data_IF_401057254176
#
_entry.id   IF_401057254176
#
_cell.length_a   1.000
_cell.length_b   1.000
_cell.length_c   1.000
_cell.angle_alpha   90.00
_cell.angle_beta   90.00
_cell.angle_gamma   90.00
#
_symmetry.space_group_name_H-M   'P 1'
#
loop_
_entity.id
_entity.type
_entity.pdbx_description
1 polymer ?
#
# COMPACT_ATOMS: atom_id res chain seq x y z
N UNK A 1 20.00 32.39 1.89
CA UNK A 1 21.17 31.40 1.94
C UNK A 1 20.66 29.77 1.72
N UNK A 2 21.58 29.08 0.51
CA UNK A 2 21.20 27.86 -0.16
C UNK A 2 21.14 27.19 1.14
N UNK A 3 20.16 27.07 2.06
CA UNK A 3 19.75 25.96 3.12
C UNK A 3 18.11 25.80 3.07
N UNK A 4 17.41 24.54 3.07
CA UNK A 4 16.53 24.40 2.84
C UNK A 4 16.04 24.53 4.34
N UNK A 5 14.39 24.91 4.14
CA UNK A 5 13.88 25.37 5.77
C UNK A 5 12.55 24.16 5.90
N UNK A 6 12.94 23.56 6.75
CA UNK A 6 11.38 22.36 7.06
C UNK A 6 10.84 22.97 8.39
N UNK A 7 9.36 23.18 8.32
CA UNK A 7 8.35 23.38 9.04
C UNK A 7 7.82 22.46 9.46
N UNK A 8 7.97 21.98 10.70
CA UNK A 8 6.95 20.75 11.19
C UNK A 8 6.59 21.57 12.75
N UNK A 9 5.78 20.59 13.12
CA UNK A 9 4.99 20.71 15.08
C UNK A 9 5.95 20.47 15.77
N UNK A 10 7.33 19.73 15.45
CA UNK A 10 8.09 20.10 16.73
C UNK A 10 9.45 21.34 16.21
N UNK A 11 9.06 21.91 15.16
CA UNK A 11 9.74 23.18 15.26
C UNK A 11 10.20 23.56 14.04
N UNK A 12 11.30 24.34 13.43
CA UNK A 12 11.93 24.64 12.55
C UNK A 12 13.12 23.63 12.21
N UNK A 13 13.95 23.35 11.07
CA UNK A 13 14.83 22.41 10.96
C UNK A 13 15.53 23.17 9.47
N UNK A 14 17.13 23.03 9.69
CA UNK A 14 17.57 23.59 8.39
C UNK A 14 18.50 22.38 7.49
N UNK A 15 18.29 22.19 6.60
CA UNK A 15 19.15 20.70 5.87
C UNK A 15 19.66 21.75 4.32
N UNK A 16 21.16 21.28 3.77
CA UNK A 16 21.83 21.45 2.89
C UNK A 16 20.60 21.10 1.66
N UNK A 17 20.51 19.85 1.75
CA UNK A 17 19.59 19.08 1.12
C UNK A 17 18.09 18.40 1.73
N UNK A 18 17.17 17.83 0.69
CA UNK A 18 15.85 17.12 1.33
C UNK A 18 15.46 15.95 0.64
N UNK A 19 15.48 15.09 1.01
CA UNK A 19 14.52 13.86 0.19
C UNK A 19 12.78 13.69 0.77
N UNK A 20 11.98 14.02 -0.36
CA UNK A 20 10.38 13.71 0.27
C UNK A 20 10.34 12.39 0.14
N UNK A 21 10.36 11.22 1.40
CA UNK A 21 10.04 9.95 1.52
C UNK A 21 8.26 9.52 1.42
N UNK A 22 8.08 10.26 1.28
CA UNK A 22 6.28 10.67 1.69
C UNK A 22 5.38 9.91 0.54
N UNK A 23 4.10 9.54 0.45
CA UNK A 23 3.51 9.67 -0.33
C UNK A 23 3.27 10.68 -1.33
N UNK A 24 3.46 10.61 -2.66
CA UNK A 24 2.88 11.92 -3.28
C UNK A 24 2.16 13.07 -3.02
N UNK A 25 1.20 12.81 -2.63
CA UNK A 25 -0.35 13.68 -2.17
C UNK A 25 0.10 14.54 -1.53
N UNK A 26 1.37 13.98 -0.54
CA UNK A 26 1.86 14.53 0.68
C UNK A 26 3.12 15.36 0.20
N UNK A 27 4.01 14.98 -0.35
CA UNK A 27 5.06 15.23 -1.29
C UNK A 27 4.83 16.81 -2.21
N UNK A 28 3.47 16.65 -2.63
CA UNK A 28 2.70 17.70 -3.69
C UNK A 28 2.61 18.73 -2.32
N UNK A 29 2.16 19.07 -1.46
CA UNK A 29 2.30 19.79 -0.29
C UNK A 29 2.91 20.34 0.14
N UNK A 30 4.78 20.15 -0.02
CA UNK A 30 5.71 20.50 0.71
C UNK A 30 6.51 21.11 -0.68
N UNK A 31 6.42 20.63 -1.84
CA UNK A 31 7.58 20.90 -2.88
C UNK A 31 7.16 22.48 -3.53
N UNK A 32 7.90 23.31 -3.66
CA UNK A 32 8.09 25.04 -3.62
C UNK A 32 7.54 25.24 -5.19
N UNK A 33 7.23 24.44 -6.07
CA UNK A 33 7.00 24.72 -7.46
C UNK A 33 5.35 24.53 -7.15
N UNK A 34 4.49 24.71 -8.02
CA UNK A 34 3.09 24.68 -8.25
C UNK A 34 2.80 23.48 -9.52
N UNK A 35 4.13 23.98 -10.42
CA UNK A 35 4.31 22.47 -11.68
C UNK A 35 3.86 21.06 -10.72
N UNK A 36 5.69 21.50 -9.73
CA UNK A 36 5.79 19.92 -9.12
C UNK A 36 4.39 19.07 -8.14
N UNK A 37 3.50 20.49 -7.69
CA UNK A 37 2.69 20.24 -6.74
C UNK A 37 1.53 19.51 -7.46
N UNK A 38 1.44 19.88 -8.64
CA UNK A 38 0.18 20.04 -9.79
C UNK A 38 0.41 18.37 -10.21
N UNK A 39 1.87 17.83 -10.66
CA UNK A 39 2.09 16.74 -10.99
C UNK A 39 1.98 15.51 -10.52
N UNK A 40 2.66 15.87 -8.84
CA UNK A 40 2.69 14.86 -7.56
C UNK A 40 1.39 14.71 -7.34
N UNK A 41 0.22 15.53 -7.02
CA UNK A 41 -1.36 15.42 -6.78
C UNK A 41 -2.07 14.43 -7.75
N UNK A 42 -1.72 14.72 -9.16
CA UNK A 42 -2.28 13.88 -10.04
C UNK A 42 -1.98 12.43 -10.05
N UNK A 43 -0.69 11.71 -9.14
CA UNK A 43 -0.72 10.64 -8.93
C UNK A 43 -2.10 10.19 -7.86
N UNK A 44 -3.03 9.23 -8.66
CA UNK A 44 -4.21 8.33 -7.92
C UNK A 44 -3.56 7.62 -6.81
N UNK A 45 -4.48 7.40 -5.73
CA UNK A 45 -4.01 6.08 -4.86
C UNK A 45 -5.53 5.18 -4.59
N UNK A 46 -5.81 4.29 -4.53
CA UNK A 46 -6.19 3.46 -4.31
C UNK A 46 -6.24 2.93 -2.69
N UNK A 47 -7.41 2.86 -1.96
CA UNK A 47 -7.70 2.43 -0.77
C UNK A 47 -7.89 0.96 -0.73
N UNK A 48 -7.25 -0.14 0.50
CA UNK A 48 -7.54 -1.64 0.53
C UNK A 48 -7.42 -1.85 1.76
N UNK A 49 -8.08 -3.12 2.02
CA UNK A 49 -8.15 -3.28 3.37
C UNK A 49 -7.58 -5.11 3.55
N UNK A 50 -7.14 -5.66 4.42
CA UNK A 50 -7.26 -7.07 4.33
C UNK A 50 -7.33 -7.25 5.94
N UNK A 51 -8.16 -8.45 5.69
CA UNK A 51 -8.80 -8.89 6.86
C UNK A 51 -8.43 -10.27 7.30
N UNK A 52 -7.84 -10.57 8.58
CA UNK A 52 -7.41 -11.97 8.85
C UNK A 52 -8.57 -12.72 9.80
N UNK A 53 -8.54 -13.72 9.11
CA UNK A 53 -9.29 -14.85 10.27
C UNK A 53 -8.61 -16.30 10.97
N UNK A 54 -8.36 -16.54 12.30
CA UNK A 54 -7.94 -17.78 12.37
C UNK A 54 -9.38 -18.89 12.91
N UNK A 55 -9.10 -19.97 12.30
CA UNK A 55 -10.14 -20.78 12.60
C UNK A 55 -9.34 -22.40 13.56
N UNK A 56 -10.20 -23.23 13.68
CA UNK A 56 -9.67 -24.62 14.44
C UNK A 56 -9.12 -25.34 12.46
N UNK A 57 -8.35 -25.84 12.53
CA UNK A 57 -8.21 -26.78 11.77
C UNK A 57 -9.78 -27.85 11.16
N UNK A 58 -10.04 -28.69 12.20
CA UNK A 58 -11.36 -29.40 12.40
C UNK A 58 -12.57 -28.42 11.46
N UNK A 59 -12.91 -27.19 11.91
CA UNK A 59 -13.81 -26.33 11.30
C UNK A 59 -13.97 -26.37 9.64
N UNK A 60 -12.39 -26.40 9.33
CA UNK A 60 -12.13 -25.67 7.89
C UNK A 60 -12.28 -26.86 6.83
N UNK A 61 -13.26 -27.32 6.23
CA UNK A 61 -13.41 -28.76 5.58
C UNK A 61 -12.30 -28.37 3.94
N UNK A 62 -12.47 -27.40 4.02
CA UNK A 62 -11.29 -26.80 2.14
C UNK A 62 -9.96 -27.61 2.67
N UNK A 63 -9.21 -27.97 1.54
CA UNK A 63 -8.01 -28.98 1.64
C UNK A 63 -6.51 -28.11 1.99
N UNK A 64 -6.48 -26.61 1.35
CA UNK A 64 -5.97 -25.79 1.17
C UNK A 64 -4.28 -26.24 0.67
N UNK A 65 -4.84 -26.95 -0.34
CA UNK A 65 -3.86 -27.49 -1.05
C UNK A 65 -3.37 -26.32 -2.06
N UNK A 66 -2.93 -25.20 -1.86
CA UNK A 66 -2.23 -24.01 -2.67
C UNK A 66 -2.20 -22.76 -1.58
N UNK A 67 -1.86 -21.95 -2.31
CA UNK A 67 -1.45 -20.35 -1.14
C UNK A 67 -2.53 -19.61 -1.02
N UNK A 68 -3.62 -19.98 -1.98
CA UNK A 68 -4.77 -19.34 -2.38
C UNK A 68 -5.17 -19.02 -3.47
N UNK A 69 -6.18 -17.83 -3.34
CA UNK A 69 -6.76 -17.66 -4.79
C UNK A 69 -7.26 -15.75 -5.28
N UNK A 70 -7.28 -15.66 -6.36
CA UNK A 70 -7.52 -14.33 -6.72
C UNK A 70 -9.12 -14.71 -7.23
N UNK A 71 -9.87 -13.48 -6.84
CA UNK A 71 -11.11 -13.14 -7.34
C UNK A 71 -11.16 -12.33 -8.34
N UNK A 72 -11.62 -12.61 -9.92
CA UNK A 72 -12.20 -11.91 -10.99
C UNK A 72 -12.83 -10.66 -10.84
N UNK A 73 -12.72 -9.32 -11.41
CA UNK A 73 -13.20 -8.21 -10.95
C UNK A 73 -14.77 -8.56 -11.41
N UNK A 74 -15.98 -8.05 -10.25
CA UNK A 74 -16.92 -8.54 -10.43
C UNK A 74 -17.53 -9.74 -10.29
N UNK A 75 -16.90 -10.50 -9.97
CA UNK A 75 -17.23 -12.30 -8.90
C UNK A 75 -17.59 -12.12 -7.76
N UNK A 76 -17.07 -10.87 -7.39
CA UNK A 76 -17.40 -10.81 -5.74
C UNK A 76 -16.81 -9.67 -4.50
N UNK A 77 -17.05 -9.66 -4.18
CA UNK A 77 -16.49 -8.79 -2.44
C UNK A 77 -15.09 -8.10 -1.97
N UNK A 78 -14.14 -9.25 -2.27
CA UNK A 78 -13.07 -9.92 -1.82
C UNK A 78 -12.13 -9.69 -3.59
N UNK A 79 -10.48 -9.10 -3.28
CA UNK A 79 -9.79 -9.32 -4.28
C UNK A 79 -9.17 -10.92 -4.56
N UNK A 80 -9.07 -10.94 -3.02
CA UNK A 80 -8.37 -12.64 -3.07
C UNK A 80 -7.68 -13.17 -1.57
N UNK A 81 -8.35 -14.23 -1.93
CA UNK A 81 -7.75 -14.90 -0.19
C UNK A 81 -6.82 -15.59 -0.72
N UNK A 82 -5.41 -15.39 0.48
CA UNK A 82 -4.40 -16.40 0.77
C UNK A 82 -4.36 -17.27 2.12
N UNK A 83 -3.65 -18.24 2.17
CA UNK A 83 -3.85 -19.33 2.82
C UNK A 83 -2.97 -19.30 3.65
N UNK A 84 -2.23 -18.93 4.78
CA UNK A 84 -0.98 -18.61 5.53
C UNK A 84 -0.61 -19.26 5.81
N UNK A 85 -1.00 -20.62 6.69
CA UNK A 85 -0.38 -21.55 7.22
C UNK A 85 0.43 -22.38 5.78
N UNK A 86 -0.25 -22.18 4.41
CA UNK A 86 0.23 -22.65 3.22
C UNK A 86 1.26 -22.37 2.63
N UNK A 87 1.65 -21.20 2.98
CA UNK A 87 2.72 -20.05 2.62
C UNK A 87 4.09 -19.65 3.48
N UNK A 88 3.64 -20.11 4.80
CA UNK A 88 4.15 -19.53 5.71
C UNK A 88 3.89 -20.23 7.06
N UNK A 89 4.33 -21.65 7.48
CA UNK A 89 3.55 -22.64 8.07
C UNK A 89 4.37 -22.22 9.50
N UNK A 90 5.39 -21.36 9.87
CA UNK A 90 5.91 -21.15 10.71
C UNK A 90 5.13 -19.86 11.66
N UNK A 91 4.18 -19.20 10.75
CA UNK A 91 3.65 -18.18 11.39
C UNK A 91 1.92 -18.58 11.54
N UNK A 92 2.00 -19.78 11.76
CA UNK A 92 0.44 -20.42 12.53
C UNK A 92 0.39 -21.49 13.18
N UNK A 93 0.02 -21.53 14.68
CA UNK A 93 0.34 -22.66 15.12
C UNK A 93 -0.35 -23.79 14.91
N UNK A 94 0.49 -24.79 15.45
CA UNK A 94 -0.42 -26.46 15.16
C UNK A 94 -2.00 -26.73 15.03
N UNK A 95 -2.56 -27.10 14.43
CA UNK A 95 -3.86 -27.43 14.57
C UNK A 95 -5.17 -26.22 13.91
N UNK A 96 -4.05 -24.89 13.47
CA UNK A 96 -4.91 -24.02 13.37
C UNK A 96 -4.57 -23.78 11.80
N UNK A 97 -5.92 -22.77 11.25
CA UNK A 97 -5.82 -22.24 9.97
C UNK A 97 -5.80 -20.66 9.97
N UNK A 98 -5.05 -20.15 9.40
CA UNK A 98 -4.98 -18.91 9.03
C UNK A 98 -5.01 -18.19 7.67
N UNK A 99 -6.68 -17.74 7.55
CA UNK A 99 -7.06 -16.95 6.42
C UNK A 99 -6.67 -15.50 5.81
N UNK A 100 -6.36 -15.01 5.00
CA UNK A 100 -6.42 -13.47 4.89
C UNK A 100 -6.96 -13.15 3.71
N UNK A 101 -8.24 -12.62 3.82
CA UNK A 101 -8.54 -11.51 2.55
C UNK A 101 -8.18 -10.60 2.40
N UNK A 102 -8.57 -10.02 1.09
CA UNK A 102 -8.52 -8.52 0.17
C UNK A 102 -9.27 -7.59 -0.26
N UNK A 103 -9.82 -6.54 0.48
CA UNK A 103 -10.61 -6.03 0.15
C UNK A 103 -10.17 -4.75 -0.61
N UNK A 104 -10.81 -3.84 -1.36
CA UNK A 104 -11.02 -2.39 -2.34
C UNK A 104 -10.65 -2.60 -2.94
N UNK A 105 -9.63 -1.70 -3.53
CA UNK A 105 -8.91 -1.52 -4.72
C UNK A 105 -9.61 -0.54 -5.67
N UNK A 106 -9.79 -0.72 -7.27
CA UNK A 106 -10.18 0.23 -8.25
C UNK A 106 -11.80 0.51 -8.30
N UNK A 107 -12.44 -1.17 -7.47
CA UNK A 107 -13.57 -0.79 -7.19
C UNK A 107 -14.22 -1.19 -6.03
N UNK A 108 -13.47 -0.95 -5.09
CA UNK A 108 -13.91 -0.90 -3.47
C UNK A 108 -13.29 -0.47 -3.02
N UNK A 109 -12.45 1.11 -3.48
CA UNK A 109 -11.97 1.69 -2.41
C UNK A 109 -13.12 2.69 -1.37
N UNK A 110 -14.00 3.06 -2.05
CA UNK A 110 -15.01 3.61 -0.96
C UNK A 110 -15.38 2.73 0.32
N UNK A 111 -15.67 1.70 -0.19
CA UNK A 111 -16.35 0.52 0.70
C UNK A 111 -14.98 0.30 1.94
N UNK A 112 -13.79 0.43 1.33
CA UNK A 112 -12.64 0.43 2.52
C UNK A 112 -12.65 1.80 3.34
N UNK A 113 -12.87 3.35 3.09
CA UNK A 113 -12.99 4.14 3.27
C UNK A 113 -14.45 4.25 4.59
N UNK A 114 -15.40 3.71 3.62
CA UNK A 114 -16.76 4.66 4.40
C UNK A 114 -16.99 3.36 5.43
N UNK A 115 -16.68 1.65 5.45
CA UNK A 115 -17.44 1.14 6.29
C UNK A 115 -16.35 0.83 7.52
N UNK A 116 -17.67 0.15 8.56
CA UNK A 116 -16.61 -0.49 10.17
C UNK A 116 -15.72 -1.51 9.41
N UNK A 117 -14.90 -2.02 10.54
CA UNK A 117 -14.08 -3.13 10.58
C UNK A 117 -14.54 -4.49 10.49
N UNK A 118 -15.95 -4.40 11.40
CA UNK A 118 -17.18 -5.21 11.85
C UNK A 118 -18.10 -5.67 10.01
N UNK A 119 -18.07 -5.09 9.31
CA UNK A 119 -18.59 -4.93 7.78
C UNK A 119 -17.55 -5.27 7.06
N UNK A 120 -16.87 -5.13 7.20
CA UNK A 120 -15.61 -5.57 6.13
C UNK A 120 -15.44 -6.81 6.56
N UNK A 121 -15.12 -7.15 7.93
CA UNK A 121 -15.02 -8.48 8.33
C UNK A 121 -15.92 -9.53 8.20
N UNK A 122 -17.32 -9.04 8.04
CA UNK A 122 -18.39 -10.19 7.68
C UNK A 122 -18.30 -10.21 6.46
N UNK A 123 -18.36 -8.79 5.37
CA UNK A 123 -18.48 -9.17 4.31
C UNK A 123 -17.09 -10.35 3.56
N UNK A 124 -16.24 -9.95 3.81
CA UNK A 124 -15.05 -11.05 4.07
C UNK A 124 -15.13 -12.50 4.22
N UNK A 125 -15.68 -12.65 5.11
CA UNK A 125 -16.07 -14.09 5.57
C UNK A 125 -17.31 -14.85 4.70
N UNK A 126 -18.28 -13.82 4.39
CA UNK A 126 -18.82 -14.33 3.76
C UNK A 126 -18.91 -14.90 2.59
N UNK A 127 -17.51 -14.06 1.87
CA UNK A 127 -17.07 -14.22 0.57
C UNK A 127 -16.32 -15.50 0.41
N UNK A 128 -15.50 -15.79 1.65
CA UNK A 128 -14.27 -16.76 1.65
C UNK A 128 -15.20 -18.12 1.82
N UNK A 129 -16.29 -18.12 3.12
CA UNK A 129 -17.76 -19.43 2.29
C UNK A 129 -18.07 -19.03 1.77
N UNK A 130 -18.64 -18.54 0.62
CA UNK A 130 -18.84 -18.44 -1.07
C UNK A 130 -17.99 -19.32 -1.93
N UNK A 131 -16.76 -19.09 -1.45
CA UNK A 131 -15.58 -19.43 -2.57
C UNK A 131 -14.68 -21.18 -1.95
N UNK A 132 -14.97 -21.13 -0.33
CA UNK A 132 -14.29 -22.49 0.24
C UNK A 132 -14.92 -23.47 0.43
N UNK A 133 -16.60 -22.94 0.62
CA UNK A 133 -17.50 -23.63 1.47
C UNK A 133 -17.47 -23.47 2.69
N UNK A 134 -18.12 -24.17 3.88
CA UNK A 134 -18.56 -23.59 5.16
C UNK A 134 -17.17 -23.83 5.96
N UNK A 135 -16.82 -22.48 6.68
CA UNK A 135 -15.67 -21.97 7.28
C UNK A 135 -16.74 -21.92 8.47
N UNK A 136 -16.10 -22.21 10.22
CA UNK A 136 -16.78 -21.97 11.42
C UNK A 136 -16.44 -21.21 11.88
N UNK A 137 -17.04 -20.74 13.07
CA UNK A 137 -16.69 -19.38 13.57
C UNK A 137 -15.49 -19.25 13.86
N UNK A 138 -14.71 -17.94 13.58
CA UNK A 138 -13.29 -17.64 13.52
C UNK A 138 -13.11 -17.38 15.54
N UNK A 139 -11.95 -17.70 15.91
CA UNK A 139 -11.48 -17.85 16.87
C UNK A 139 -10.93 -16.42 17.08
N UNK A 140 -10.58 -15.72 15.78
CA UNK A 140 -9.39 -14.72 16.05
C UNK A 140 -10.02 -13.72 14.48
N UNK A 141 -10.53 -12.57 14.63
CA UNK A 141 -10.56 -11.58 13.41
C UNK A 141 -9.71 -10.31 13.82
N UNK A 142 -8.92 -9.86 12.85
CA UNK A 142 -8.01 -8.81 12.52
C UNK A 142 -8.41 -8.09 11.13
N UNK A 143 -9.13 -6.56 10.86
CA UNK A 143 -8.66 -5.73 10.07
C UNK A 143 -7.45 -4.80 10.20
N UNK A 144 -7.18 -4.75 9.03
CA UNK A 144 -5.76 -3.71 8.89
C UNK A 144 -6.49 -2.99 7.15
N UNK A 145 -6.75 -1.61 7.25
CA UNK A 145 -6.87 -0.88 6.34
C UNK A 145 -6.21 0.59 6.26
N UNK A 146 -5.70 0.47 4.73
CA UNK A 146 -4.78 0.97 4.01
C UNK A 146 -5.52 2.22 3.05
N UNK A 147 -6.15 3.47 3.73
CA UNK A 147 -6.71 4.68 2.87
C UNK A 147 -5.85 5.48 2.11
N UNK A 148 -6.05 4.83 0.92
CA UNK A 148 -5.05 6.48 0.18
C UNK A 148 -3.71 5.70 0.18
N UNK A 149 -3.18 4.74 0.12
CA UNK A 149 -2.28 4.06 0.44
C UNK A 149 -1.17 3.21 -0.80
N UNK A 150 -2.17 3.01 -1.88
CA UNK A 150 -1.55 2.10 -2.93
C UNK A 150 -1.27 2.92 -4.37
N UNK A 151 -0.74 3.67 -4.26
CA UNK A 151 -0.12 4.48 -5.48
C UNK A 151 -0.47 3.90 -7.08
N UNK A 152 -0.92 4.49 -7.75
CA UNK A 152 -1.90 4.23 -9.38
C UNK A 152 -0.74 4.46 -10.12
N UNK A 153 -0.17 3.86 -11.18
CA UNK A 153 0.66 4.43 -12.36
C UNK A 153 0.14 3.46 -13.66
N UNK A 154 -1.13 4.91 -13.90
CA UNK A 154 -1.87 4.96 -15.25
C UNK A 154 -0.88 5.21 -16.16
N UNK A 155 -1.92 5.33 -17.34
CA UNK A 155 -1.51 5.78 -18.47
C UNK A 155 -0.94 7.06 -18.46
N UNK A 156 0.24 8.12 -18.61
CA UNK A 156 1.29 8.76 -18.98
C UNK A 156 1.85 9.54 -17.72
N UNK A 157 2.15 8.19 -16.33
CA UNK A 157 2.64 8.01 -15.52
C UNK A 157 4.27 8.03 -15.78
N UNK A 158 4.49 7.81 -16.71
CA UNK A 158 6.18 7.66 -16.96
C UNK A 158 6.71 9.04 -17.44
N UNK A 159 5.77 9.75 -18.61
CA UNK A 159 5.76 10.89 -18.85
C UNK A 159 5.49 11.62 -17.87
N UNK A 160 4.56 12.11 -16.82
CA UNK A 160 5.17 12.60 -15.32
C UNK A 160 5.78 12.68 -14.54
N UNK A 161 5.94 11.41 -14.46
CA UNK A 161 7.82 11.13 -13.61
C UNK A 161 8.82 12.14 -14.60
N UNK A 162 8.47 12.04 -15.74
CA UNK A 162 9.65 12.91 -17.11
C UNK A 162 10.10 14.04 -16.63
N UNK A 163 8.42 14.92 -16.59
CA UNK A 163 8.03 16.45 -16.21
C UNK A 163 8.95 16.72 -14.66
N UNK A 164 8.33 15.94 -13.79
CA UNK A 164 8.94 15.81 -12.09
C UNK A 164 10.29 15.76 -12.55
N UNK A 165 11.36 15.34 -13.16
CA UNK A 165 12.82 15.27 -13.08
C UNK A 165 13.26 16.18 -13.61
N UNK A 166 12.17 16.58 -14.97
CA UNK A 166 12.77 18.07 -15.76
C UNK A 166 12.86 19.51 -14.72
N UNK A 167 11.98 19.08 -14.23
CA UNK A 167 11.37 20.20 -12.91
C UNK A 167 12.22 19.95 -11.56
N UNK A 168 13.13 19.35 -11.62
CA UNK A 168 14.03 18.64 -10.79
C UNK A 168 14.59 19.98 -9.69
N UNK A 169 14.60 20.45 -8.69
CA UNK A 169 14.98 21.28 -7.69
C UNK A 169 16.35 20.93 -6.94
N UNK A 170 17.47 21.68 -7.30
CA UNK A 170 18.72 21.84 -6.25
C UNK A 170 18.50 21.13 -4.91
N UNK A 171 19.32 20.12 -4.96
CA UNK A 171 18.94 19.92 -3.08
C UNK A 171 17.80 19.21 -2.77
N UNK A 172 16.85 18.83 -3.46
CA UNK A 172 15.68 18.23 -3.62
C UNK A 172 15.35 17.13 -4.23
N UNK A 173 15.04 15.88 -4.15
CA UNK A 173 15.15 14.19 -4.02
C UNK A 173 13.25 13.81 -3.71
N UNK A 174 12.91 12.75 -4.49
CA UNK A 174 11.56 12.25 -4.50
C UNK A 174 12.12 10.99 -4.78
N UNK A 175 11.36 10.32 -3.49
CA UNK A 175 12.07 8.76 -3.41
C UNK A 175 11.12 8.25 -2.90
N UNK A 176 10.35 6.81 -3.01
CA UNK A 176 9.10 5.83 -2.50
C UNK A 176 7.87 5.24 -3.68
N UNK A 177 7.27 4.74 -3.40
CA UNK A 177 5.91 3.71 -4.10
C UNK A 177 5.37 4.34 -5.60
N UNK A 178 5.42 6.21 -4.93
CA UNK A 178 4.49 6.66 -5.96
C UNK A 178 5.40 6.83 -7.55
N UNK A 179 6.58 6.48 -7.55
CA UNK A 179 7.33 7.14 -8.72
C UNK A 179 8.20 5.61 -9.08
N UNK A 180 9.31 5.10 -9.19
CA UNK A 180 9.63 4.15 -10.33
C UNK A 180 9.29 2.25 -9.66
N UNK A 181 8.59 2.41 -9.09
CA UNK A 181 7.78 0.83 -8.51
C UNK A 181 7.63 1.12 -7.38
N UNK A 182 6.54 0.53 -7.45
CA UNK A 182 5.73 0.03 -5.98
C UNK A 182 6.12 -0.86 -4.61
N UNK A 183 7.11 -1.84 -5.28
CA UNK A 183 7.99 -2.83 -4.42
C UNK A 183 8.39 -2.33 -3.34
N UNK A 184 9.25 -3.08 -2.49
CA UNK A 184 10.13 -2.95 -1.13
C UNK A 184 11.19 -3.12 -2.48
N UNK A 185 11.75 -3.53 -2.88
CA UNK A 185 12.87 -3.62 -3.82
C UNK A 185 13.14 -2.21 -4.37
N UNK A 186 11.92 -2.21 -5.47
CA UNK A 186 12.16 -0.63 -5.69
C UNK A 186 12.34 0.50 -5.11
N UNK A 187 11.40 0.78 -3.89
CA UNK A 187 11.79 1.60 -2.91
C UNK A 187 13.05 1.86 -2.34
N UNK A 188 13.80 0.47 -1.85
CA UNK A 188 15.46 0.34 -0.96
C UNK A 188 16.06 1.16 -2.77
N UNK A 189 15.99 0.70 -3.71
CA UNK A 189 16.43 1.48 -5.13
C UNK A 189 16.37 2.62 -5.01
N UNK A 190 15.36 3.26 -5.11
CA UNK A 190 15.26 4.31 -5.34
C UNK A 190 15.88 5.08 -4.09
N UNK A 191 15.89 4.95 -2.70
CA UNK A 191 16.27 5.44 -2.04
C UNK A 191 17.45 5.61 -2.14
N UNK A 192 18.77 4.66 -2.23
CA UNK A 192 20.23 4.67 -2.60
C UNK A 192 20.35 5.91 -3.62
N UNK A 193 19.59 5.73 -4.80
CA UNK A 193 19.57 6.63 -5.96
C UNK A 193 19.85 7.75 -5.15
N UNK A 194 18.59 8.27 -4.28
CA UNK A 194 18.27 9.64 -4.15
C UNK A 194 19.50 9.97 -2.75
N UNK A 195 19.95 9.02 -2.14
CA UNK A 195 21.10 9.13 -1.59
C UNK A 195 22.08 9.64 -2.02
N UNK A 196 22.74 8.70 -3.54
CA UNK A 196 24.18 9.14 -4.18
C UNK A 196 23.52 10.78 -4.79
N UNK A 197 22.30 10.70 -5.14
CA UNK A 197 22.18 12.25 -6.20
C UNK A 197 22.61 13.46 -5.29
N UNK A 198 21.86 13.46 -4.05
CA UNK A 198 22.56 14.19 -3.02
C UNK A 198 23.75 14.75 -2.34
N UNK A 199 24.36 13.36 -2.48
CA UNK A 199 25.94 13.31 -1.92
C UNK A 199 26.46 14.29 -3.04
N UNK A 200 26.01 14.21 -4.50
CA UNK A 200 26.88 14.75 -5.30
C UNK A 200 26.30 15.86 -5.62
N UNK A 201 25.37 16.02 -5.16
CA UNK A 201 25.23 17.62 -5.13
C UNK A 201 25.17 18.67 -3.85
N UNK A 202 25.35 18.43 -2.85
CA UNK A 202 26.15 19.05 -1.81
C UNK A 202 27.39 18.62 -1.26
N UNK A 203 28.55 17.90 -1.53
CA UNK A 203 29.76 17.60 -1.81
C UNK A 203 30.51 18.61 -2.81
#
# INVERSE_FOLDING_TARGET
GEKWQLVSTSGKLEADAVVLACPARVAAKLVPSEELSRDLSSIEYLSTATVFFAFDRAQVTHPLDGVGFVVPPGEGDILAGTFINSKWEHRVPDGKVLLRAFLGGARGGDLVEQQSDAELAGRALKELERLMGSLGEPEWTRVFRYPKSNPQPHLGHKERLGRLRENAVRGLELAGAAYDGVGIPDCVAQAERAAESIVKQVA
#
